data_IF_919299030996
#
_entry.id   IF_919299030996
#
_cell.length_a   1.000
_cell.length_b   1.000
_cell.length_c   1.000
_cell.angle_alpha   90.00
_cell.angle_beta   90.00
_cell.angle_gamma   90.00
#
_symmetry.space_group_name_H-M   'P 1'
#
loop_
_entity.id
_entity.type
_entity.pdbx_description
1 polymer ?
#
# COMPACT_ATOMS: atom_id res chain seq x y z
N UNK A 1 6.77 7.83 -3.73
CA UNK A 1 6.80 7.23 -4.80
C UNK A 1 6.28 7.70 -6.05
N UNK A 2 6.26 7.25 -7.21
CA UNK A 2 6.24 8.00 -8.37
C UNK A 2 4.84 6.57 -9.49
N UNK A 3 4.10 7.58 -10.12
CA UNK A 3 2.92 6.53 -11.10
C UNK A 3 3.39 6.69 -12.67
N UNK A 4 3.79 6.05 -13.04
CA UNK A 4 4.04 6.49 -14.64
C UNK A 4 2.14 6.13 -15.80
N UNK A 5 1.98 6.73 -16.28
CA UNK A 5 0.70 6.50 -17.01
C UNK A 5 0.91 6.85 -18.43
N UNK A 6 0.71 6.17 -19.69
CA UNK A 6 0.40 6.53 -20.86
C UNK A 6 -1.12 6.92 -21.14
N UNK A 7 -1.67 6.77 -20.68
CA UNK A 7 -3.15 7.72 -20.60
C UNK A 7 -3.25 8.65 -19.30
N UNK A 8 -3.67 9.89 -19.29
CA UNK A 8 -4.17 10.91 -18.51
C UNK A 8 -4.88 10.31 -17.64
N UNK A 9 -4.47 10.20 -16.42
CA UNK A 9 -5.73 10.32 -15.08
C UNK A 9 -6.47 11.07 -14.93
N UNK A 10 -7.89 10.72 -14.91
CA UNK A 10 -9.05 11.02 -14.30
C UNK A 10 -8.84 12.46 -13.21
N UNK A 11 -8.19 11.60 -12.11
CA UNK A 11 -8.16 12.27 -10.84
C UNK A 11 -6.16 11.82 -10.59
N UNK A 12 -5.36 12.11 -9.42
CA UNK A 12 -4.24 11.73 -9.03
C UNK A 12 -4.25 12.97 -7.34
N UNK A 13 -3.71 11.71 -6.71
CA UNK A 13 -3.34 12.45 -5.62
C UNK A 13 -2.31 11.81 -4.45
N UNK A 14 -2.03 12.34 -3.72
CA UNK A 14 -0.99 11.26 -2.73
C UNK A 14 -1.11 11.55 -1.34
N UNK A 15 -0.97 10.49 -0.35
CA UNK A 15 -1.39 10.22 0.82
C UNK A 15 -3.31 10.06 0.44
N UNK A 16 -3.43 9.16 1.87
CA UNK A 16 -4.80 9.08 1.85
C UNK A 16 -5.69 11.06 2.90
N UNK A 17 -6.77 11.18 2.86
CA UNK A 17 -7.63 12.31 3.14
C UNK A 17 -6.72 11.90 4.80
N UNK A 18 -5.73 14.01 4.56
CA UNK A 18 -5.38 13.97 6.42
C UNK A 18 -4.44 13.29 6.73
N UNK A 19 -3.81 12.90 5.45
CA UNK A 19 -1.87 11.54 5.86
C UNK A 19 -0.90 13.01 5.80
N UNK A 20 0.14 12.73 7.30
CA UNK A 20 1.36 13.47 7.15
C UNK A 20 2.36 13.28 5.83
N UNK A 21 3.33 14.72 6.08
CA UNK A 21 4.03 14.59 5.10
C UNK A 21 5.09 13.05 4.49
N UNK A 22 4.93 12.81 5.40
CA UNK A 22 5.59 11.20 5.36
C UNK A 22 4.88 10.12 4.33
N UNK A 23 3.88 9.82 5.26
CA UNK A 23 2.82 9.23 4.49
C UNK A 23 2.22 9.68 2.88
N UNK A 24 2.46 10.98 2.54
CA UNK A 24 2.47 11.21 1.52
C UNK A 24 3.30 11.25 0.43
N UNK A 25 4.65 10.38 0.58
CA UNK A 25 5.54 10.36 0.06
C UNK A 25 6.07 8.65 -0.33
N UNK A 26 4.54 7.93 0.33
CA UNK A 26 4.84 6.60 0.49
C UNK A 26 3.12 6.02 -0.59
N UNK A 27 2.52 6.80 -0.77
CA UNK A 27 1.39 6.66 -1.55
C UNK A 27 1.14 7.51 -2.62
N UNK A 28 0.75 6.87 -3.64
CA UNK A 28 -0.03 7.92 -4.68
C UNK A 28 -1.00 7.17 -5.50
N UNK A 29 -2.53 7.58 -5.74
CA UNK A 29 -3.24 7.06 -6.23
C UNK A 29 -3.78 7.74 -7.76
N UNK A 30 -4.66 7.23 -7.99
CA UNK A 30 -4.73 8.10 -9.63
C UNK A 30 -6.08 6.89 -9.63
N UNK A 31 -6.96 7.98 -10.23
CA UNK A 31 -8.54 6.68 -11.25
C UNK A 31 -7.77 6.82 -12.52
N UNK A 32 -7.62 5.97 -13.28
CA UNK A 32 -7.60 5.43 -14.82
C UNK A 32 -8.87 5.68 -15.20
N UNK A 33 -9.00 6.38 -16.63
CA UNK A 33 -10.30 6.10 -17.54
C UNK A 33 -9.63 4.62 -18.14
N UNK A 34 -11.22 3.78 -18.35
CA UNK A 34 -11.19 2.91 -19.08
C UNK A 34 -13.05 2.66 -19.70
N UNK A 35 -13.07 1.81 -20.67
CA UNK A 35 -13.91 2.10 -21.29
C UNK A 35 -15.14 1.05 -20.60
N UNK A 36 -15.09 -0.19 -20.04
CA UNK A 36 -15.68 -0.49 -18.85
C UNK A 36 -15.91 0.29 -17.38
N UNK A 37 -15.56 1.80 -17.27
CA UNK A 37 -15.39 2.34 -16.52
C UNK A 37 -14.29 2.86 -15.43
N UNK A 38 -14.06 3.33 -14.32
CA UNK A 38 -12.63 4.06 -14.02
C UNK A 38 -11.84 3.02 -13.18
N UNK A 39 -10.61 2.46 -13.53
CA UNK A 39 -10.01 2.09 -12.26
C UNK A 39 -8.90 2.51 -10.86
N UNK A 40 -9.30 2.62 -10.29
CA UNK A 40 -8.85 3.15 -9.04
C UNK A 40 -7.71 2.16 -8.59
N UNK A 41 -6.18 2.88 -9.38
CA UNK A 41 -5.20 2.42 -8.76
C UNK A 41 -4.07 3.21 -7.68
N UNK A 42 -4.06 1.95 -7.04
CA UNK A 42 -3.54 2.60 -5.42
C UNK A 42 -1.77 2.05 -5.51
N UNK A 43 -0.59 2.68 -5.67
CA UNK A 43 0.48 2.68 -5.33
C UNK A 43 1.40 2.94 -4.54
N UNK A 44 1.48 2.07 -3.59
CA UNK A 44 2.66 2.26 -2.10
C UNK A 44 3.94 1.54 -2.04
N UNK A 45 4.31 2.39 -1.34
CA UNK A 45 5.64 1.69 -0.63
C UNK A 45 5.26 1.65 1.17
N UNK A 46 5.28 0.58 1.42
CA UNK A 46 4.72 0.24 2.64
C UNK A 46 5.76 0.04 3.28
N UNK A 47 5.67 0.22 5.29
CA UNK A 47 6.79 0.56 5.98
C UNK A 47 7.52 -0.71 5.68
N UNK A 48 8.73 -0.75 5.92
CA UNK A 48 9.10 -2.17 6.14
C UNK A 48 9.08 -2.79 8.09
N UNK A 49 9.15 -1.95 8.89
CA UNK A 49 8.49 -2.12 10.16
C UNK A 49 9.33 -2.42 11.40
N UNK A 50 11.06 -2.60 10.51
CA UNK A 50 12.26 -3.06 11.57
C UNK A 50 11.95 -4.55 12.04
N UNK A 51 11.70 -4.51 13.16
CA UNK A 51 11.30 -5.57 13.99
C UNK A 51 10.17 -5.11 15.36
N UNK A 52 9.63 -6.76 15.35
CA UNK A 52 8.44 -6.07 16.00
C UNK A 52 7.92 -5.27 17.42
N UNK A 53 9.40 -5.16 18.19
CA UNK A 53 9.66 -4.42 19.42
C UNK A 53 9.98 -3.10 18.88
N UNK A 54 10.52 -2.51 17.49
CA UNK A 54 10.72 -1.49 17.87
C UNK A 54 9.23 -0.38 17.87
N UNK A 55 10.07 0.74 18.75
CA UNK A 55 9.05 1.23 19.14
C UNK A 55 8.37 2.97 18.52
N UNK A 56 8.68 2.85 17.01
CA UNK A 56 8.01 3.89 16.30
C UNK A 56 7.84 3.17 14.69
N UNK A 57 9.20 2.04 14.39
CA UNK A 57 8.49 1.96 13.01
C UNK A 57 7.72 0.82 12.56
N UNK A 58 7.74 -0.33 13.39
CA UNK A 58 6.48 -1.26 14.02
C UNK A 58 5.26 -0.47 14.00
N UNK A 59 5.15 0.11 14.91
CA UNK A 59 3.34 1.29 15.41
C UNK A 59 2.81 1.64 13.96
N UNK A 60 3.72 2.70 13.23
CA UNK A 60 3.97 3.23 11.55
C UNK A 60 3.50 2.19 10.82
N UNK A 61 3.42 0.78 10.40
CA UNK A 61 3.64 0.05 9.40
C UNK A 61 1.94 -0.39 9.86
N UNK A 62 1.63 -0.74 11.23
CA UNK A 62 0.74 -0.87 11.32
C UNK A 62 -0.40 0.07 11.32
N UNK A 63 -0.35 1.15 11.61
CA UNK A 63 -1.26 2.45 11.61
C UNK A 63 -1.32 2.99 9.45
N UNK A 64 -0.25 2.41 8.78
CA UNK A 64 -0.45 2.28 7.63
C UNK A 64 -1.53 1.68 6.68
N UNK A 65 -1.30 0.06 7.22
CA UNK A 65 -2.40 -0.92 7.04
C UNK A 65 -3.55 -0.35 7.37
N UNK A 66 -3.51 -0.05 8.58
CA UNK A 66 -5.00 0.44 9.20
C UNK A 66 -5.47 1.89 8.47
N UNK A 67 -4.67 2.72 7.78
CA UNK A 67 -5.11 3.50 7.12
C UNK A 67 -5.81 3.38 5.87
N UNK A 68 -5.14 2.48 4.95
CA UNK A 68 -5.09 1.92 3.97
C UNK A 68 -7.21 0.93 4.02
N UNK A 69 -6.63 -0.02 4.81
CA UNK A 69 -8.35 -0.92 5.45
C UNK A 69 -9.45 0.24 5.37
N UNK A 70 -9.08 1.14 6.32
CA UNK A 70 -10.27 2.35 6.35
C UNK A 70 -10.60 3.19 5.35
N UNK A 71 -9.60 3.65 3.97
CA UNK A 71 -10.19 4.16 2.84
C UNK A 71 -10.83 3.28 2.00
N UNK A 72 -10.13 1.83 2.13
CA UNK A 72 -11.05 1.12 1.51
C UNK A 72 -12.60 0.49 1.45
N UNK A 73 -12.57 0.43 2.73
CA UNK A 73 -14.28 0.38 3.58
C UNK A 73 -14.90 1.66 3.44
N UNK A 74 -14.10 2.48 3.72
CA UNK A 74 -15.03 4.03 3.39
C UNK A 74 -15.28 4.49 2.30
N UNK A 75 -14.34 4.24 1.57
CA UNK A 75 -14.38 5.19 0.25
C UNK A 75 -14.22 4.57 -1.08
N UNK A 76 -13.97 3.69 -1.08
CA UNK A 76 -14.53 2.18 -2.13
C UNK A 76 -15.58 1.08 -1.86
N UNK A 77 -16.41 0.76 -3.05
CA UNK A 77 -17.31 -0.60 -2.64
C UNK A 77 -16.12 -1.87 -3.35
N UNK A 78 -16.12 -3.20 -3.16
CA UNK A 78 -15.96 -4.47 -3.44
C UNK A 78 -16.15 -4.40 -5.07
N UNK A 79 -17.23 -3.98 -5.71
CA UNK A 79 -17.33 -4.07 -6.87
C UNK A 79 -16.72 -2.79 -7.77
N UNK A 80 -16.21 -2.04 -7.16
CA UNK A 80 -15.43 -1.69 -7.84
C UNK A 80 -14.04 -1.68 -8.39
N UNK A 81 -13.40 -1.26 -9.54
CA UNK A 81 -12.09 -1.85 -10.00
C UNK A 81 -11.38 -0.69 -9.28
N UNK A 82 -10.63 -2.20 -8.86
CA UNK A 82 -9.25 -1.50 -7.87
C UNK A 82 -8.40 -2.45 -7.43
N UNK A 83 -7.10 -1.52 -8.26
CA UNK A 83 -5.63 -2.60 -8.13
C UNK A 83 -4.90 -1.82 -7.14
N UNK A 84 -4.32 -2.45 -5.82
CA UNK A 84 -3.68 -2.29 -5.37
C UNK A 84 -2.14 -2.96 -5.33
N UNK A 85 -0.91 -2.15 -5.62
CA UNK A 85 0.40 -2.68 -6.06
C UNK A 85 1.62 -2.12 -5.08
N UNK A 86 2.54 -2.47 -5.38
CA UNK A 86 3.65 -1.52 -4.76
C UNK A 86 4.89 -2.82 -4.08
N UNK A 87 5.41 -2.30 -2.62
CA UNK A 87 6.28 -3.04 -2.22
C UNK A 87 5.57 -3.12 -0.70
N UNK A 88 4.86 -4.52 -0.68
CA UNK A 88 3.82 -4.63 0.99
C UNK A 88 4.99 -4.74 2.09
N UNK A 89 6.24 -4.97 2.42
CA UNK A 89 6.92 -5.81 2.62
C UNK A 89 6.56 -6.62 3.95
N UNK A 90 5.44 -7.36 3.28
CA UNK A 90 4.80 -8.48 4.02
C UNK A 90 5.05 -10.02 2.78
N UNK A 91 5.90 -11.11 3.10
CA UNK A 91 5.38 -12.17 2.70
C UNK A 91 4.13 -12.90 3.19
N UNK A 92 2.57 -12.89 2.42
CA UNK A 92 1.49 -13.06 2.83
C UNK A 92 1.54 -14.85 3.30
N UNK A 93 2.33 -15.43 2.35
CA UNK A 93 2.47 -16.99 2.68
C UNK A 93 3.89 -17.63 3.12
N UNK A 94 3.79 -18.75 3.37
CA UNK A 94 5.13 -19.34 3.76
C UNK A 94 5.79 -19.95 2.52
N UNK A 95 4.92 -19.97 1.53
CA UNK A 95 5.62 -20.36 0.12
C UNK A 95 6.42 -18.78 -0.76
N UNK A 96 5.91 -17.67 0.31
CA UNK A 96 6.81 -15.90 -0.54
C UNK A 96 8.17 -16.22 0.68
N UNK A 97 8.60 -16.95 1.44
CA UNK A 97 9.58 -17.23 2.31
C UNK A 97 10.97 -18.24 1.64
N UNK A 98 12.30 -17.80 1.16
CA UNK A 98 13.31 -18.17 0.35
C UNK A 98 14.57 -17.92 1.31
N UNK A 99 14.27 -17.41 2.12
CA UNK A 99 15.81 -17.50 2.73
C UNK A 99 16.49 -18.16 4.00
N UNK A 100 15.36 -19.56 4.06
CA UNK A 100 15.77 -20.92 4.58
C UNK A 100 15.24 -20.55 6.43
N UNK A 101 15.32 -21.80 6.81
CA UNK A 101 14.55 -22.09 8.02
C UNK A 101 15.52 -21.88 8.88
N UNK A 102 16.91 -21.39 9.34
CA UNK A 102 17.50 -20.76 10.01
C UNK A 102 17.44 -19.10 9.96
N UNK A 103 17.40 -18.33 8.79
CA UNK A 103 17.43 -16.95 8.91
C UNK A 103 15.54 -16.97 9.03
N UNK A 104 14.77 -17.51 8.86
CA UNK A 104 12.84 -17.07 8.94
C UNK A 104 12.90 -17.13 10.66
N UNK A 105 13.67 -17.73 11.84
CA UNK A 105 13.40 -18.04 12.94
C UNK A 105 13.81 -15.98 13.44
N UNK A 106 14.88 -15.73 12.73
CA UNK A 106 15.33 -14.42 12.59
C UNK A 106 14.46 -13.19 12.63
N UNK A 107 13.40 -13.30 11.71
CA UNK A 107 12.50 -12.61 11.46
C UNK A 107 11.33 -12.54 11.99
N UNK A 108 10.87 -13.43 12.66
CA UNK A 108 9.38 -14.16 13.39
C UNK A 108 9.42 -13.60 14.69
#
# INVERSE_FOLDING_TARGET
VALLTKETPIAVRRGFPGDDEEAQRRIIMAEIPSLLGNVTVINGYFPQGESRDHPIKFPAKAQFYQNLQNYLETELKRDNPVLIMGDMNISPTDLDIGIGEENRKRWL
#
